data_IF_291235658780
#
_entry.id   IF_291235658780
#
_cell.length_a   1.000
_cell.length_b   1.000
_cell.length_c   1.000
_cell.angle_alpha   90.00
_cell.angle_beta   90.00
_cell.angle_gamma   90.00
#
_symmetry.space_group_name_H-M   'P 1'
#
loop_
_entity.id
_entity.type
_entity.pdbx_description
1 polymer ?
#
# COMPACT_ATOMS: atom_id res chain seq x y z
N UNK A 1 -1.31 21.26 62.69
CA UNK A 1 -1.65 19.71 62.00
C UNK A 1 -0.38 19.71 62.42
N UNK A 2 0.05 18.19 62.79
CA UNK A 2 1.28 18.07 63.54
C UNK A 2 1.92 17.64 61.75
N UNK A 3 3.26 18.42 62.22
CA UNK A 3 4.62 17.91 61.41
C UNK A 3 4.86 16.65 60.29
N UNK A 4 4.22 15.52 61.21
CA UNK A 4 4.42 14.39 60.65
C UNK A 4 3.74 13.92 59.39
N UNK A 5 1.86 15.02 59.92
CA UNK A 5 1.08 15.45 58.29
C UNK A 5 1.53 15.62 57.17
N UNK A 6 2.21 16.83 57.56
CA UNK A 6 2.99 17.63 56.28
C UNK A 6 3.61 16.85 55.72
N UNK A 7 5.01 16.26 56.46
CA UNK A 7 5.74 15.04 55.52
C UNK A 7 5.11 14.27 54.92
N UNK A 8 4.19 13.42 55.38
CA UNK A 8 3.31 12.20 54.65
C UNK A 8 2.44 13.34 53.56
N UNK A 9 2.14 13.94 53.70
CA UNK A 9 1.30 14.90 52.67
C UNK A 9 2.65 15.38 51.20
N UNK A 10 3.88 15.95 51.58
CA UNK A 10 4.93 15.81 50.86
C UNK A 10 5.39 15.00 50.19
N UNK A 11 5.69 13.76 51.12
CA UNK A 11 5.97 12.55 50.16
C UNK A 11 5.32 11.83 49.77
N UNK A 12 3.87 12.02 49.57
CA UNK A 12 2.83 11.76 48.63
C UNK A 12 2.67 12.40 47.11
N UNK A 13 2.80 13.85 46.88
CA UNK A 13 3.11 14.73 46.27
C UNK A 13 4.86 14.54 45.38
N UNK A 14 5.36 14.49 46.19
CA UNK A 14 6.49 14.10 45.49
C UNK A 14 6.43 12.66 44.75
N UNK A 15 5.86 11.51 44.72
CA UNK A 15 5.72 10.44 44.27
C UNK A 15 4.64 10.68 43.19
N UNK A 16 3.85 11.06 43.31
CA UNK A 16 3.13 11.35 42.14
C UNK A 16 3.83 12.47 40.65
N UNK A 17 4.83 13.12 41.00
CA UNK A 17 5.57 13.70 39.98
C UNK A 17 6.25 12.54 39.04
N UNK A 18 6.72 11.35 39.78
CA UNK A 18 7.98 10.65 38.76
C UNK A 18 6.99 10.06 38.31
N UNK A 19 5.50 9.64 37.98
CA UNK A 19 5.01 8.82 36.52
C UNK A 19 4.17 9.60 35.90
N UNK A 20 4.98 10.43 35.51
CA UNK A 20 5.09 11.58 34.15
C UNK A 20 5.90 11.53 33.39
N UNK A 21 6.97 10.58 33.49
CA UNK A 21 7.85 10.43 32.35
C UNK A 21 6.73 9.52 31.69
N UNK A 22 6.47 10.67 30.61
CA UNK A 22 6.02 10.41 28.96
C UNK A 22 6.74 8.61 28.94
N UNK A 23 5.87 7.99 28.55
CA UNK A 23 5.85 6.97 27.44
C UNK A 23 5.91 7.93 26.21
N UNK A 24 7.07 8.51 26.11
CA UNK A 24 7.20 8.84 24.35
C UNK A 24 6.62 7.50 23.53
N UNK A 25 5.30 7.58 23.47
CA UNK A 25 5.25 6.32 22.53
C UNK A 25 6.12 6.79 20.99
N UNK A 26 7.16 6.39 20.80
CA UNK A 26 7.89 6.49 19.40
C UNK A 26 5.94 5.99 18.80
N UNK A 27 5.87 7.60 17.86
CA UNK A 27 4.80 7.13 17.05
C UNK A 27 5.12 5.84 16.28
N UNK A 28 4.54 4.75 16.57
CA UNK A 28 4.62 3.33 16.04
C UNK A 28 4.34 3.21 14.56
N UNK A 29 3.47 3.78 14.04
CA UNK A 29 3.22 3.75 13.05
C UNK A 29 4.08 4.12 11.40
N UNK A 30 5.31 5.02 12.08
CA UNK A 30 6.62 5.60 11.45
C UNK A 30 7.50 4.06 11.34
N UNK A 31 7.58 2.93 11.86
CA UNK A 31 8.31 1.80 12.25
C UNK A 31 7.48 1.04 11.35
N UNK A 32 6.08 0.55 11.20
CA UNK A 32 5.47 -0.15 10.49
C UNK A 32 5.80 -0.60 8.81
N UNK A 33 6.09 0.74 8.35
CA UNK A 33 6.27 0.67 7.15
C UNK A 33 7.96 0.46 6.33
N UNK A 34 8.51 0.75 7.33
CA UNK A 34 10.11 0.37 6.94
C UNK A 34 10.22 -1.13 6.97
N UNK A 35 9.70 -2.17 7.59
CA UNK A 35 9.44 -3.53 7.61
C UNK A 35 9.21 -3.66 6.14
N UNK A 36 8.09 -3.35 5.59
CA UNK A 36 7.93 -4.13 4.42
C UNK A 36 8.72 -2.94 3.23
N UNK A 37 9.54 -1.83 2.95
CA UNK A 37 10.03 -1.37 1.97
C UNK A 37 11.48 -2.54 1.76
N UNK A 38 11.23 -3.16 0.65
CA UNK A 38 12.19 -4.33 0.24
C UNK A 38 13.91 -2.62 0.44
N UNK A 39 15.10 -3.51 0.58
CA UNK A 39 16.25 -3.28 0.52
C UNK A 39 16.64 -2.77 -1.26
N UNK A 40 16.18 -3.60 -1.88
CA UNK A 40 16.53 -3.56 -3.33
C UNK A 40 14.98 -3.87 -4.18
N UNK A 41 14.34 -2.64 -4.30
CA UNK A 41 13.34 -2.53 -5.37
C UNK A 41 13.60 -2.65 -6.48
N UNK A 42 12.66 -2.85 -7.33
CA UNK A 42 12.77 -2.63 -9.16
C UNK A 42 12.96 -1.65 -9.25
N UNK A 43 13.37 -0.91 -9.91
CA UNK A 43 13.68 1.13 -10.19
C UNK A 43 12.34 1.39 -11.04
N UNK A 44 11.68 2.34 -9.96
CA UNK A 44 10.85 2.67 -11.07
C UNK A 44 10.32 2.83 -12.72
N UNK A 45 11.31 3.47 -13.09
CA UNK A 45 11.16 3.48 -14.79
C UNK A 45 11.74 1.96 -15.61
N UNK A 46 11.56 0.84 -14.45
CA UNK A 46 12.15 -0.52 -15.14
C UNK A 46 10.92 -1.27 -14.55
N UNK A 47 9.67 -1.03 -14.13
CA UNK A 47 8.59 -1.41 -13.99
C UNK A 47 7.79 -1.87 -14.90
N UNK A 48 7.42 -3.11 -15.47
CA UNK A 48 7.17 -3.77 -16.96
C UNK A 48 5.73 -4.01 -16.39
N UNK A 49 4.81 -3.09 -16.93
CA UNK A 49 3.06 -3.04 -16.19
C UNK A 49 2.79 -3.99 -17.92
N UNK A 50 1.65 -4.73 -16.72
CA UNK A 50 1.10 -5.31 -17.66
C UNK A 50 0.32 -5.08 -18.92
N UNK A 51 1.09 -5.50 -19.75
CA UNK A 51 0.24 -5.05 -21.76
C UNK A 51 -0.58 -6.62 -22.36
N UNK A 52 -0.80 -6.66 -23.37
CA UNK A 52 -1.40 -7.25 -24.27
C UNK A 52 -2.42 -6.25 -25.62
N UNK A 53 -1.99 -6.86 -26.94
CA UNK A 53 -2.88 -6.91 -28.07
C UNK A 53 -4.35 -7.80 -27.83
N UNK A 54 -4.56 -9.04 -27.09
CA UNK A 54 -5.23 -9.64 -27.57
C UNK A 54 -6.65 -9.65 -27.10
N UNK A 55 -7.61 -9.19 -28.10
CA UNK A 55 -9.11 -8.97 -27.52
C UNK A 55 -10.38 -10.12 -28.65
N UNK A 56 -11.50 -10.19 -27.95
CA UNK A 56 -11.92 -11.09 -28.66
C UNK A 56 -12.24 -12.66 -28.53
N UNK A 57 -11.10 -13.09 -27.37
CA UNK A 57 -10.82 -14.23 -27.01
C UNK A 57 -10.98 -15.07 -25.85
N UNK A 58 -11.67 -16.22 -26.11
CA UNK A 58 -11.91 -17.13 -25.40
C UNK A 58 -10.74 -17.78 -24.78
N UNK A 59 -10.50 -17.48 -23.70
CA UNK A 59 -8.76 -17.59 -23.21
C UNK A 59 -8.71 -19.07 -22.76
N UNK A 60 -7.89 -19.82 -23.10
CA UNK A 60 -7.70 -21.13 -22.09
C UNK A 60 -6.79 -20.52 -20.50
N UNK A 61 -7.36 -22.01 -19.45
CA UNK A 61 -6.52 -21.92 -18.29
C UNK A 61 -5.21 -21.35 -18.14
N UNK A 62 -4.25 -21.95 -19.29
CA UNK A 62 -2.92 -21.65 -19.27
C UNK A 62 -2.82 -20.33 -20.01
N UNK A 63 -3.30 -19.40 -20.55
CA UNK A 63 -3.38 -18.41 -21.50
C UNK A 63 -3.56 -17.33 -20.26
N UNK A 64 -4.88 -17.31 -19.17
CA UNK A 64 -5.37 -16.76 -18.06
C UNK A 64 -4.21 -16.93 -17.05
N UNK A 65 -3.46 -17.74 -16.51
CA UNK A 65 -2.55 -18.07 -15.81
C UNK A 65 -1.51 -17.24 -16.43
N UNK A 66 -0.68 -17.14 -17.60
CA UNK A 66 0.05 -16.50 -18.15
C UNK A 66 0.01 -15.14 -18.24
N UNK A 67 -1.11 -14.68 -18.08
CA UNK A 67 -1.62 -13.07 -18.47
C UNK A 67 -1.87 -12.84 -16.84
N UNK A 68 -2.14 -13.26 -15.85
CA UNK A 68 -2.31 -13.46 -14.45
C UNK A 68 -1.00 -13.09 -14.05
N UNK A 69 0.04 -13.83 -14.43
CA UNK A 69 1.60 -14.05 -13.84
C UNK A 69 1.83 -12.27 -14.21
N UNK A 70 2.17 -12.10 -15.07
CA UNK A 70 2.42 -10.86 -15.50
C UNK A 70 1.67 -9.34 -14.67
N UNK A 71 0.47 -9.54 -14.80
CA UNK A 71 0.10 -8.56 -13.79
C UNK A 71 0.16 -8.81 -12.20
N UNK A 72 0.79 -9.62 -12.04
CA UNK A 72 1.16 -10.30 -10.33
C UNK A 72 2.71 -9.68 -9.99
N UNK A 73 3.56 -9.73 -10.97
CA UNK A 73 4.74 -9.22 -11.19
C UNK A 73 4.50 -7.70 -11.29
N UNK A 74 4.26 -7.03 -11.99
CA UNK A 74 3.80 -6.14 -11.81
C UNK A 74 3.24 -4.88 -10.73
N UNK A 75 2.17 -6.17 -10.29
CA UNK A 75 1.64 -5.34 -8.91
C UNK A 75 2.67 -5.58 -7.90
N UNK A 76 3.37 -6.31 -7.57
CA UNK A 76 4.47 -6.76 -6.99
C UNK A 76 6.16 -5.71 -6.96
N UNK A 77 6.07 -5.26 -7.96
CA UNK A 77 7.04 -4.12 -8.02
C UNK A 77 6.45 -2.67 -7.90
N UNK A 78 5.16 -2.59 -7.82
CA UNK A 78 4.31 -1.27 -7.37
C UNK A 78 4.01 -1.12 -6.48
N UNK A 79 4.17 -2.36 -5.33
CA UNK A 79 3.71 -2.45 -4.15
C UNK A 79 5.25 -2.36 -2.91
N UNK A 80 6.32 -3.36 -3.75
CA UNK A 80 7.30 -2.81 -3.25
C UNK A 80 7.65 -1.15 -3.01
N UNK A 81 8.20 -0.65 -4.26
CA UNK A 81 7.75 0.86 -4.43
C UNK A 81 7.17 1.55 -3.95
N UNK A 82 5.37 1.62 -3.85
CA UNK A 82 5.09 2.37 -2.43
C UNK A 82 5.55 1.85 -0.99
N UNK A 83 5.78 1.01 -0.28
CA UNK A 83 6.49 0.89 0.71
C UNK A 83 7.98 1.73 0.65
N UNK A 84 8.82 1.52 -0.16
CA UNK A 84 9.94 2.47 -0.37
C UNK A 84 9.76 3.70 -0.54
N UNK A 85 8.71 4.32 -1.18
CA UNK A 85 8.42 5.58 -1.73
C UNK A 85 7.52 6.27 -0.17
N UNK A 86 6.33 5.66 0.93
CA UNK A 86 6.28 5.92 1.98
C UNK A 86 7.34 5.94 3.16
N UNK A 87 7.94 5.31 3.09
CA UNK A 87 9.42 5.03 4.08
C UNK A 87 10.00 6.36 4.01
N UNK A 88 10.49 6.41 2.30
CA UNK A 88 11.29 8.08 2.10
C UNK A 88 10.40 9.14 2.43
N UNK A 89 8.62 9.28 2.41
CA UNK A 89 8.24 10.45 3.16
C UNK A 89 8.45 10.42 4.46
N UNK A 90 8.11 9.19 5.58
CA UNK A 90 7.98 9.02 6.64
C UNK A 90 9.60 9.31 7.02
N UNK A 91 10.85 9.55 6.74
CA UNK A 91 12.05 10.03 7.00
C UNK A 91 12.02 11.58 6.69
N UNK A 92 11.46 11.92 5.60
CA UNK A 92 11.77 13.65 4.90
C UNK A 92 10.71 14.46 5.11
N UNK A 93 9.50 13.56 5.75
CA UNK A 93 8.33 14.57 5.69
C UNK A 93 7.56 15.01 7.00
N UNK A 94 7.59 15.39 7.83
CA UNK A 94 6.93 15.89 8.84
C UNK A 94 5.55 16.41 8.72
N UNK A 95 4.99 16.95 7.83
CA UNK A 95 3.57 17.55 7.60
C UNK A 95 3.92 19.02 7.63
N UNK A 96 5.49 19.92 7.50
CA UNK A 96 6.02 21.36 7.40
C UNK A 96 6.67 21.38 6.12
N UNK A 97 7.84 20.52 5.96
CA UNK A 97 8.66 20.90 4.48
C UNK A 97 8.17 20.24 3.08
N UNK A 98 8.33 20.80 2.38
CA UNK A 98 7.90 20.18 0.51
C UNK A 98 8.65 19.19 0.34
N UNK A 99 7.98 18.35 -0.06
CA UNK A 99 8.58 16.61 -0.52
C UNK A 99 9.94 16.83 -1.93
N UNK A 100 10.85 16.71 -1.46
CA UNK A 100 11.99 16.76 -2.33
C UNK A 100 11.55 16.25 -3.98
N UNK A 101 12.05 17.30 -4.80
CA UNK A 101 11.58 17.02 -6.09
C UNK A 101 11.76 15.75 -6.79
N UNK A 102 12.79 15.09 -6.54
CA UNK A 102 13.04 13.43 -6.95
C UNK A 102 11.86 12.98 -6.17
N UNK A 103 11.35 13.15 -4.67
CA UNK A 103 10.35 11.90 -4.81
C UNK A 103 9.35 12.55 -4.56
N UNK A 104 8.62 14.01 -5.54
CA UNK A 104 7.43 14.48 -6.14
C UNK A 104 7.80 13.68 -7.28
N UNK A 105 8.86 13.81 -8.26
CA UNK A 105 8.58 12.84 -9.77
C UNK A 105 8.71 11.54 -9.54
N UNK A 106 9.51 10.88 -8.67
CA UNK A 106 9.12 9.03 -8.28
C UNK A 106 7.46 8.49 -7.33
N UNK A 107 6.83 9.37 -7.28
CA UNK A 107 5.47 9.49 -6.43
C UNK A 107 4.51 9.56 -8.01
N UNK A 108 4.76 10.95 -8.87
CA UNK A 108 4.13 11.03 -9.88
C UNK A 108 4.19 9.70 -10.88
N UNK A 109 5.34 9.40 -11.40
CA UNK A 109 5.62 7.87 -12.36
C UNK A 109 4.90 6.65 -11.63
N UNK A 110 5.40 6.49 -10.16
CA UNK A 110 4.56 5.07 -9.74
C UNK A 110 3.08 5.03 -9.63
N UNK A 111 2.36 6.89 -9.70
CA UNK A 111 1.02 7.01 -10.24
C UNK A 111 0.64 6.51 -11.13
N UNK A 112 0.88 7.01 -12.14
CA UNK A 112 1.04 6.63 -13.67
C UNK A 112 1.28 5.26 -13.88
N UNK A 113 2.42 4.45 -13.49
CA UNK A 113 2.58 3.24 -13.52
C UNK A 113 1.36 2.01 -13.31
N UNK A 114 0.85 2.65 -11.80
CA UNK A 114 0.00 2.32 -11.25
C UNK A 114 -1.25 1.82 -11.81
N UNK A 115 -1.57 3.33 -12.08
CA UNK A 115 -3.01 3.51 -12.92
C UNK A 115 -2.97 2.85 -14.65
N UNK A 116 -1.68 2.52 -15.07
CA UNK A 116 -1.24 2.55 -16.50
C UNK A 116 -2.03 0.48 -16.17
N UNK A 117 -1.32 0.11 -15.59
CA UNK A 117 -1.37 -1.51 -15.33
C UNK A 117 -2.52 -1.72 -14.73
N UNK A 118 -3.47 -0.96 -13.92
CA UNK A 118 -4.72 -0.62 -13.58
C UNK A 118 -5.69 -1.38 -15.00
N UNK A 119 -5.76 -0.32 -15.50
CA UNK A 119 -6.30 0.07 -16.73
C UNK A 119 -6.60 -0.99 -17.79
N UNK A 120 -4.72 -1.53 -17.57
CA UNK A 120 -4.60 -2.13 -18.94
C UNK A 120 -5.57 -3.75 -18.62
N UNK A 121 -5.13 -4.18 -17.49
CA UNK A 121 -5.98 -5.27 -17.07
C UNK A 121 -7.06 -5.29 -16.95
N UNK A 122 -7.90 -4.11 -16.68
CA UNK A 122 -9.57 -4.02 -16.61
C UNK A 122 -9.99 -4.08 -18.31
N UNK A 123 -9.45 -3.57 -18.81
CA UNK A 123 -9.30 -3.63 -19.97
C UNK A 123 -9.06 -4.86 -20.96
N UNK A 124 -8.39 -6.02 -20.53
CA UNK A 124 -8.12 -6.76 -20.82
C UNK A 124 -9.10 -7.54 -20.44
N UNK A 125 -9.92 -7.69 -19.18
CA UNK A 125 -10.95 -8.82 -19.07
C UNK A 125 -11.98 -8.28 -19.20
N UNK A 126 -12.41 -7.19 -19.95
CA UNK A 126 -13.44 -6.84 -20.52
C UNK A 126 -13.46 -7.13 -22.37
N UNK A 127 -12.52 -7.34 -22.50
CA UNK A 127 -12.24 -7.50 -24.02
C UNK A 127 -12.22 -9.12 -24.30
N UNK A 128 -11.74 -9.94 -23.51
CA UNK A 128 -11.61 -11.36 -23.46
C UNK A 128 -12.34 -12.63 -22.54
N UNK A 129 -12.61 -13.49 -22.24
CA UNK A 129 -13.65 -14.40 -22.07
C UNK A 129 -12.63 -15.17 -21.04
N UNK A 130 -12.38 -15.06 -19.42
CA UNK A 130 -11.73 -15.92 -19.26
C UNK A 130 -12.48 -16.88 -18.99
N UNK A 131 -11.88 -18.26 -18.46
CA UNK A 131 -12.72 -19.67 -18.20
C UNK A 131 -13.81 -18.75 -17.19
N UNK A 132 -14.82 -19.56 -17.09
CA UNK A 132 -15.74 -19.48 -16.22
C UNK A 132 -15.87 -20.27 -14.80
N UNK A 133 -14.89 -20.64 -14.31
CA UNK A 133 -14.84 -21.72 -13.14
C UNK A 133 -13.32 -20.81 -12.50
N UNK A 134 -12.80 -19.74 -13.29
CA UNK A 134 -11.87 -18.53 -12.54
C UNK A 134 -12.59 -17.54 -12.50
N UNK A 135 -13.44 -16.95 -12.79
CA UNK A 135 -13.83 -15.35 -13.36
C UNK A 135 -14.05 -14.79 -11.97
N UNK A 136 -14.71 -15.43 -11.71
CA UNK A 136 -14.91 -14.70 -9.62
C UNK A 136 -13.77 -14.66 -8.78
N UNK A 137 -12.43 -15.61 -8.83
CA UNK A 137 -11.15 -15.18 -8.27
C UNK A 137 -10.31 -14.25 -9.10
N UNK A 138 -10.60 -14.65 -10.27
CA UNK A 138 -9.76 -13.16 -10.78
C UNK A 138 -10.55 -11.79 -10.92
N UNK A 139 -11.64 -11.71 -10.82
CA UNK A 139 -12.15 -10.40 -10.44
C UNK A 139 -12.34 -9.68 -9.02
N UNK A 140 -11.93 -10.68 -8.03
CA UNK A 140 -11.47 -10.42 -6.62
C UNK A 140 -9.88 -10.16 -6.53
N UNK A 141 -8.82 -10.66 -7.53
CA UNK A 141 -7.58 -10.40 -7.38
C UNK A 141 -7.35 -8.80 -8.04
N UNK A 142 -8.59 -8.54 -9.15
CA UNK A 142 -8.67 -6.95 -9.57
C UNK A 142 -8.81 -6.14 -8.87
N UNK A 143 -9.74 -6.39 -7.85
CA UNK A 143 -10.72 -5.89 -6.92
C UNK A 143 -9.49 -5.91 -5.87
N UNK A 144 -9.04 -6.27 -5.08
CA UNK A 144 -7.81 -5.99 -4.26
C UNK A 144 -6.88 -5.40 -4.62
N UNK A 145 -6.21 -5.57 -5.92
CA UNK A 145 -4.88 -4.72 -6.06
C UNK A 145 -5.59 -3.38 -6.36
N UNK A 146 -6.74 -2.90 -7.43
CA UNK A 146 -7.19 -1.53 -7.26
C UNK A 146 -7.80 -0.98 -6.02
N UNK A 147 -8.12 -1.72 -4.72
CA UNK A 147 -8.41 -1.11 -3.31
C UNK A 147 -6.47 -0.94 -2.91
N UNK A 148 -5.67 -2.13 -2.61
CA UNK A 148 -4.73 -1.96 -2.15
C UNK A 148 -3.63 -0.34 -2.70
N UNK A 149 -3.79 -0.35 -4.19
CA UNK A 149 -2.92 0.60 -4.93
C UNK A 149 -3.79 1.71 -5.23
N UNK A 150 -5.00 2.33 -4.20
CA UNK A 150 -5.84 3.34 -4.79
C UNK A 150 -5.53 4.59 -4.63
N UNK A 151 -4.71 4.65 -3.32
CA UNK A 151 -3.83 5.89 -2.86
C UNK A 151 -2.90 6.61 -3.39
N UNK A 152 -1.57 4.93 -3.77
CA UNK A 152 -0.76 5.24 -4.78
C UNK A 152 -0.94 5.70 -6.22
N UNK A 153 -2.32 5.32 -7.05
CA UNK A 153 -2.71 5.42 -8.17
C UNK A 153 -3.16 7.04 -7.99
N UNK A 154 -3.12 7.84 -6.72
CA UNK A 154 -3.59 9.39 -6.52
C UNK A 154 -2.52 9.76 -5.86
N UNK A 155 -1.28 9.50 -6.00
CA UNK A 155 0.15 10.54 -5.21
C UNK A 155 0.66 11.75 -5.87
N UNK A 156 -0.11 11.52 -6.86
CA UNK A 156 -0.25 13.32 -7.93
C UNK A 156 -1.01 13.91 -7.50
N UNK A 157 -2.52 13.53 -7.20
CA UNK A 157 -3.50 14.42 -6.60
C UNK A 157 -2.83 14.76 -4.57
N UNK A 158 -2.44 14.03 -4.53
CA UNK A 158 -2.00 14.10 -2.75
C UNK A 158 -0.79 15.17 -2.58
N UNK A 159 -0.33 15.50 -3.70
CA UNK A 159 0.91 16.16 -3.89
C UNK A 159 0.52 17.29 -4.38
N UNK A 160 -0.31 17.51 -5.62
CA UNK A 160 -1.10 18.98 -5.67
C UNK A 160 -1.93 19.33 -4.40
N UNK A 161 -2.93 18.88 -3.46
CA UNK A 161 -3.50 19.05 -2.58
C UNK A 161 -2.16 19.55 -1.22
N UNK A 162 -1.14 18.83 -1.47
CA UNK A 162 -0.20 19.62 -0.57
C UNK A 162 0.16 21.29 -0.60
N UNK A 163 0.11 21.73 -1.93
CA UNK A 163 0.31 22.66 -2.35
C UNK A 163 -0.66 23.52 -1.70
N UNK A 164 -1.84 23.65 -1.71
CA UNK A 164 -3.36 24.29 -0.92
C UNK A 164 -3.13 24.33 0.23
N UNK A 165 -2.57 23.01 0.42
CA UNK A 165 -3.11 22.66 2.08
C UNK A 165 -1.48 21.64 2.74
N UNK A 166 -0.33 22.63 3.03
CA UNK A 166 0.87 22.32 3.36
C UNK A 166 0.92 21.67 4.68
N UNK A 167 -0.46 21.18 5.39
CA UNK A 167 -0.29 20.41 6.55
C UNK A 167 -0.93 19.13 6.22
N UNK A 168 -1.43 18.96 4.96
CA UNK A 168 -1.62 17.52 4.95
C UNK A 168 -0.52 16.59 4.74
N UNK A 169 -1.25 15.41 4.98
CA UNK A 169 -0.06 13.73 4.46
C UNK A 169 0.18 13.30 3.65
N UNK A 170 0.90 12.99 2.66
CA UNK A 170 1.10 11.62 1.94
C UNK A 170 1.28 10.67 2.19
N UNK A 171 -0.14 9.43 2.15
CA UNK A 171 -0.02 8.05 2.30
C UNK A 171 -0.58 7.66 0.93
N UNK A 172 0.87 7.00 0.56
CA UNK A 172 0.34 5.64 -0.57
C UNK A 172 0.12 4.06 -0.08
N UNK A 173 0.26 4.41 1.52
CA UNK A 173 0.33 2.58 1.81
C UNK A 173 -1.08 2.35 2.53
N UNK A 174 -1.96 2.91 2.41
CA UNK A 174 -3.29 3.02 3.37
C UNK A 174 -4.02 2.20 2.51
N UNK A 175 -5.04 1.61 2.30
CA UNK A 175 -6.67 1.03 2.04
C UNK A 175 -7.45 1.92 2.82
N UNK A 176 -8.24 3.08 1.61
CA UNK A 176 -9.39 3.16 2.68
C UNK A 176 -10.72 2.76 2.83
N UNK A 177 -11.27 3.71 3.88
CA UNK A 177 -11.71 2.14 4.58
C UNK A 177 -13.21 1.62 3.65
N UNK A 178 -13.77 2.36 2.63
CA UNK A 178 -14.68 1.91 1.31
C UNK A 178 -14.39 0.41 0.87
N UNK A 179 -12.61 0.93 0.72
CA UNK A 179 -12.52 -0.99 0.40
C UNK A 179 -11.96 -1.72 1.25
N UNK A 180 -12.02 -1.48 2.39
CA UNK A 180 -12.17 -3.04 3.23
C UNK A 180 -12.38 -4.10 3.64
N UNK A 181 -13.52 -4.21 2.53
CA UNK A 181 -14.08 -5.39 2.37
C UNK A 181 -13.34 -6.03 1.07
N UNK A 182 -12.88 -5.50 0.34
CA UNK A 182 -11.95 -6.20 -0.74
C UNK A 182 -10.32 -6.77 -0.35
N UNK A 183 -9.98 -6.28 0.59
CA UNK A 183 -8.63 -6.19 1.25
C UNK A 183 -8.28 -7.20 2.46
N UNK A 184 -9.42 -7.49 2.92
CA UNK A 184 -9.53 -7.90 4.68
C UNK A 184 -8.70 -9.70 4.48
N UNK A 185 -8.91 -9.99 5.16
CA UNK A 185 -7.80 -11.70 5.67
C UNK A 185 -8.81 -12.70 5.03
N UNK A 186 -10.00 -13.04 4.46
CA UNK A 186 -10.79 -13.27 4.00
C UNK A 186 -10.83 -13.66 2.49
N UNK A 187 -10.87 -12.41 2.07
CA UNK A 187 -9.99 -12.03 0.35
C UNK A 187 -8.96 -12.66 0.16
N UNK A 188 -7.90 -12.41 1.09
CA UNK A 188 -7.05 -12.48 1.38
C UNK A 188 -6.51 -14.40 0.66
N UNK A 189 -7.17 -14.60 1.65
CA UNK A 189 -6.81 -16.25 1.66
C UNK A 189 -7.57 -17.13 0.46
N UNK A 190 -9.07 -16.53 -0.28
CA UNK A 190 -9.68 -17.04 -1.15
C UNK A 190 -8.39 -16.68 -2.41
N UNK A 191 -7.46 -15.60 -2.40
CA UNK A 191 -6.53 -14.90 -3.18
C UNK A 191 -5.98 -15.92 -3.29
N UNK A 192 -5.32 -16.33 -2.31
CA UNK A 192 -3.97 -17.23 -1.89
C UNK A 192 -4.01 -18.63 -2.31
N UNK A 193 -5.33 -18.90 -1.65
CA UNK A 193 -5.73 -20.45 -2.18
C UNK A 193 -5.85 -20.69 -3.94
N UNK A 194 -6.67 -19.43 -4.85
CA UNK A 194 -6.53 -19.55 -5.94
C UNK A 194 -5.00 -19.53 -6.29
N UNK A 195 -3.92 -18.83 -6.27
CA UNK A 195 -3.12 -18.62 -7.14
C UNK A 195 -2.29 -20.08 -6.75
N UNK A 196 -2.05 -20.60 -5.30
CA UNK A 196 -1.64 -21.69 -5.02
C UNK A 196 -1.61 -23.12 -6.39
N UNK A 197 -3.41 -22.90 -6.14
CA UNK A 197 -4.19 -24.23 -7.26
C UNK A 197 -3.44 -23.57 -8.30
N UNK A 198 -3.01 -22.76 -9.18
CA UNK A 198 -2.94 -22.42 -10.07
C UNK A 198 -1.01 -21.86 -10.39
N UNK A 199 -0.55 -22.49 -9.31
CA UNK A 199 0.87 -22.61 -9.22
C UNK A 199 1.46 -21.09 -9.40
N UNK A 200 1.18 -20.04 -9.15
CA UNK A 200 0.89 -18.85 -9.16
C UNK A 200 1.63 -18.31 -7.52
N UNK A 201 2.64 -17.46 -7.73
CA UNK A 201 3.19 -16.99 -7.07
C UNK A 201 3.54 -15.10 -6.91
N UNK A 202 3.16 -14.58 -5.57
CA UNK A 202 3.21 -13.02 -5.28
C UNK A 202 3.55 -12.79 -3.99
N UNK A 203 4.33 -11.69 -3.63
CA UNK A 203 4.85 -11.72 -1.93
C UNK A 203 3.68 -10.12 -2.23
N UNK A 204 3.24 -9.35 -2.89
CA UNK A 204 2.24 -8.24 -3.03
C UNK A 204 0.76 -8.53 -2.02
N UNK A 205 0.82 -9.81 -1.46
CA UNK A 205 -0.71 -9.94 -0.90
C UNK A 205 -0.23 -10.22 0.54
N UNK A 206 1.42 -10.26 0.58
CA UNK A 206 1.62 -10.49 1.98
C UNK A 206 1.96 -9.27 2.86
N UNK A 207 2.11 -8.36 2.07
CA UNK A 207 2.25 -6.77 2.51
C UNK A 207 1.30 -5.91 3.43
#
# INVERSE_FOLDING_TARGET
>A
MSKLKQLLIIAFTLMLAVTLTACAQKDEKQEHHAKYAPKNATPIHKIEIFKTSEKGKDLTEQETRDYLKRYLEANNDIIDNKYVLQHKLDQQYDGRQKVSDQLDTDLRELANITTKNQMNFEAFLKDNKVPSNQKEDIERINKYFSAVNYKVARADQQLEELSYSPQKTINVVDVPTNYAGDVNLKQQKKIKAFLKKHKLSTQAIDK
#
